data_IF_266653543061
#
_entry.id   IF_266653543061
#
_cell.length_a   1.000
_cell.length_b   1.000
_cell.length_c   1.000
_cell.angle_alpha   90.00
_cell.angle_beta   90.00
_cell.angle_gamma   90.00
#
_symmetry.space_group_name_H-M   'P 1'
#
loop_
_entity.id
_entity.type
_entity.pdbx_description
1 polymer ?
#
# COMPACT_ATOMS: atom_id res chain seq x y z
N UNK A 1 26.39 -10.10 -39.14
CA UNK A 1 26.76 -9.84 -37.44
C UNK A 1 25.96 -8.79 -36.90
N UNK A 2 25.98 -7.27 -37.09
CA UNK A 2 24.86 -6.34 -36.74
C UNK A 2 23.14 -6.44 -36.53
N UNK A 3 22.95 -7.34 -37.69
CA UNK A 3 21.76 -7.29 -37.71
C UNK A 3 20.74 -8.06 -37.08
N UNK A 4 21.92 -9.45 -36.30
CA UNK A 4 21.02 -10.27 -35.27
C UNK A 4 21.14 -9.35 -33.76
N UNK A 5 22.34 -8.73 -33.66
CA UNK A 5 22.75 -7.87 -32.31
C UNK A 5 21.51 -6.92 -32.19
N UNK A 6 21.20 -6.12 -33.28
CA UNK A 6 19.96 -5.56 -33.09
C UNK A 6 18.52 -5.74 -32.57
N UNK A 7 18.53 -6.87 -33.40
CA UNK A 7 17.37 -7.80 -32.68
C UNK A 7 17.32 -8.17 -31.27
N UNK A 8 18.60 -8.73 -31.12
CA UNK A 8 18.30 -9.66 -29.86
C UNK A 8 18.48 -8.09 -28.33
N UNK A 9 19.28 -7.11 -29.19
CA UNK A 9 18.78 -5.88 -27.91
C UNK A 9 17.68 -5.85 -28.13
N UNK A 10 16.79 -5.24 -29.05
CA UNK A 10 15.44 -5.11 -29.18
C UNK A 10 14.34 -6.44 -28.90
N UNK A 11 14.62 -7.34 -28.42
CA UNK A 11 14.15 -8.75 -28.23
C UNK A 11 14.17 -8.53 -26.12
N UNK A 12 15.32 -8.04 -26.09
CA UNK A 12 16.15 -8.07 -24.60
C UNK A 12 15.18 -7.04 -23.97
N UNK A 13 15.69 -5.52 -24.50
CA UNK A 13 14.78 -4.68 -23.95
C UNK A 13 13.24 -5.01 -23.85
N UNK A 14 12.30 -5.66 -24.64
CA UNK A 14 10.55 -6.16 -24.60
C UNK A 14 10.59 -6.80 -23.66
N UNK A 15 11.53 -7.65 -23.40
CA UNK A 15 11.65 -9.29 -22.29
C UNK A 15 11.57 -8.50 -21.05
N UNK A 16 12.99 -7.61 -20.86
CA UNK A 16 13.02 -7.02 -19.40
C UNK A 16 11.47 -6.08 -19.08
N UNK A 17 11.14 -4.76 -20.01
CA UNK A 17 10.03 -4.56 -19.76
C UNK A 17 9.00 -5.38 -19.47
N UNK A 18 8.03 -6.36 -20.15
CA UNK A 18 7.41 -7.13 -19.46
C UNK A 18 7.45 -8.16 -18.40
N UNK A 19 8.77 -8.33 -18.46
CA UNK A 19 8.78 -9.10 -16.81
C UNK A 19 8.63 -7.84 -16.14
N UNK A 20 8.78 -6.89 -16.17
CA UNK A 20 8.66 -5.81 -14.91
C UNK A 20 7.22 -5.50 -14.83
N UNK A 21 6.68 -5.15 -16.17
CA UNK A 21 5.13 -5.59 -15.95
C UNK A 21 4.24 -6.41 -15.22
N UNK A 22 4.84 -7.96 -15.23
CA UNK A 22 4.76 -8.93 -14.86
C UNK A 22 4.65 -8.66 -12.68
N UNK A 23 5.51 -8.41 -12.96
CA UNK A 23 6.14 -8.35 -11.36
C UNK A 23 5.46 -7.34 -10.69
N UNK A 24 5.23 -5.60 -11.44
CA UNK A 24 4.72 -4.56 -11.10
C UNK A 24 2.81 -4.78 -10.56
N UNK A 25 2.47 -6.05 -11.53
CA UNK A 25 0.52 -6.41 -11.53
C UNK A 25 0.58 -7.04 -10.42
N UNK A 26 1.43 -8.44 -10.11
CA UNK A 26 1.91 -9.15 -9.04
C UNK A 26 1.44 -8.32 -7.44
N UNK A 27 2.47 -7.21 -7.75
CA UNK A 27 2.49 -6.49 -6.34
C UNK A 27 1.70 -5.45 -5.78
N UNK A 28 0.88 -4.96 -7.27
CA UNK A 28 -0.16 -4.21 -6.94
C UNK A 28 -1.02 -5.01 -6.24
N UNK A 29 -1.29 -6.51 -7.18
CA UNK A 29 -2.17 -7.59 -6.47
C UNK A 29 -1.96 -7.95 -4.92
N UNK A 30 -0.82 -7.89 -4.34
CA UNK A 30 -0.51 -8.22 -3.24
C UNK A 30 -0.79 -6.82 -2.38
N UNK A 31 -0.71 -5.87 -2.84
CA UNK A 31 -1.49 -4.31 -2.11
C UNK A 31 -2.74 -4.54 -2.28
N UNK A 32 -3.68 -4.97 -2.89
CA UNK A 32 -5.01 -4.92 -2.74
C UNK A 32 -5.35 -6.06 -1.33
N UNK A 33 -4.32 -7.18 -1.33
CA UNK A 33 -5.25 -8.36 -0.70
C UNK A 33 -5.17 -7.91 0.68
N UNK A 34 -4.55 -6.81 1.45
CA UNK A 34 -5.06 -7.00 2.66
C UNK A 34 -6.25 -6.34 3.30
N UNK A 35 -6.69 -5.72 1.74
CA UNK A 35 -8.64 -4.96 2.09
C UNK A 35 -9.05 -5.80 1.82
N UNK A 36 -9.57 -7.10 1.29
CA UNK A 36 -9.85 -8.51 1.33
C UNK A 36 -10.22 -9.37 2.13
N UNK A 37 -8.90 -9.44 3.58
CA UNK A 37 -8.72 -10.52 4.37
C UNK A 37 -8.22 -9.12 5.61
N UNK A 38 -9.95 -8.99 6.30
CA UNK A 38 -10.08 -8.38 7.54
C UNK A 38 -9.19 -9.33 8.68
N UNK A 39 -8.85 -9.77 8.04
CA UNK A 39 -7.86 -10.60 9.63
C UNK A 39 -6.67 -10.08 9.92
N UNK A 40 -5.56 -9.71 8.59
CA UNK A 40 -4.67 -9.06 8.35
C UNK A 40 -4.18 -7.89 8.45
N UNK A 41 -5.09 -7.33 8.85
CA UNK A 41 -5.60 -5.37 8.75
C UNK A 41 -5.72 -5.25 10.21
N UNK A 42 -5.85 -6.23 10.99
CA UNK A 42 -6.11 -5.70 12.72
C UNK A 42 -4.14 -6.22 13.35
N UNK A 43 -3.47 -6.65 12.36
CA UNK A 43 -2.39 -7.37 13.01
C UNK A 43 -1.47 -6.46 12.56
N UNK A 44 -1.68 -5.06 11.26
CA UNK A 44 -0.43 -4.25 11.04
C UNK A 44 -0.75 -2.80 11.87
N UNK A 45 -0.26 -2.50 11.97
CA UNK A 45 -0.44 -0.73 12.65
C UNK A 45 -1.02 0.04 11.63
N UNK A 46 -1.89 0.54 12.05
CA UNK A 46 -3.24 0.42 10.22
C UNK A 46 -3.14 2.10 10.20
N UNK A 47 -2.51 2.97 10.68
CA UNK A 47 -2.43 4.46 10.65
C UNK A 47 -1.27 5.01 9.42
N UNK A 48 -0.40 4.92 10.24
CA UNK A 48 1.50 4.67 9.69
C UNK A 48 1.37 4.12 8.45
N UNK A 49 0.97 2.88 8.15
CA UNK A 49 1.20 2.15 7.40
C UNK A 49 0.06 1.33 6.67
N UNK A 50 -0.86 2.52 6.51
CA UNK A 50 -1.85 3.05 5.28
C UNK A 50 -1.02 4.02 4.85
N UNK A 51 -0.72 5.03 5.47
CA UNK A 51 -0.42 6.09 4.95
C UNK A 51 0.75 5.44 3.45
N UNK A 52 2.11 4.96 4.44
CA UNK A 52 2.98 4.14 3.69
C UNK A 52 2.33 2.98 2.33
N UNK A 53 1.51 2.67 2.44
CA UNK A 53 0.91 1.60 1.90
C UNK A 53 -0.25 2.40 0.76
N UNK A 54 -0.59 3.46 1.28
CA UNK A 54 -1.28 4.32 0.23
C UNK A 54 -0.27 4.98 -0.56
N UNK A 55 0.69 5.70 -0.19
CA UNK A 55 1.92 5.98 -1.23
C UNK A 55 2.62 5.02 -2.02
N UNK A 56 2.74 3.62 -1.54
CA UNK A 56 3.05 2.86 -2.37
C UNK A 56 2.13 2.21 -3.76
N UNK A 57 1.20 2.21 -2.74
CA UNK A 57 0.12 1.75 -3.86
C UNK A 57 -0.33 2.48 -4.93
N UNK A 58 -0.26 4.13 -5.18
CA UNK A 58 0.11 5.05 -5.85
C UNK A 58 1.06 4.49 -6.75
N UNK A 59 2.73 5.32 -6.24
CA UNK A 59 3.84 5.02 -7.05
C UNK A 59 3.36 3.37 -7.49
N UNK A 60 3.31 2.60 -7.30
CA UNK A 60 3.12 1.39 -8.12
C UNK A 60 2.22 1.26 -9.40
N UNK A 61 1.09 1.55 -8.73
CA UNK A 61 -0.07 1.75 -10.26
C UNK A 61 1.00 2.93 -10.89
N UNK A 62 1.32 3.74 -10.89
CA UNK A 62 1.95 5.12 -11.55
C UNK A 62 2.84 3.76 -12.71
N UNK A 63 4.17 3.00 -11.73
CA UNK A 63 5.07 2.27 -12.47
C UNK A 63 4.51 1.14 -13.63
N UNK A 64 3.80 0.67 -13.46
CA UNK A 64 2.72 -0.22 -13.83
C UNK A 64 1.93 -0.30 -14.62
N UNK A 65 1.73 1.53 -15.42
CA UNK A 65 0.83 2.23 -16.56
C UNK A 65 2.37 2.59 -17.19
N UNK A 66 3.65 3.27 -16.89
CA UNK A 66 4.49 3.24 -17.55
C UNK A 66 5.19 2.17 -18.04
N UNK A 67 5.27 0.96 -17.27
CA UNK A 67 5.84 -0.55 -17.97
C UNK A 67 4.87 -0.90 -18.85
N UNK A 68 3.25 -0.92 -18.64
CA UNK A 68 2.25 -1.15 -19.53
C UNK A 68 2.75 -0.28 -21.02
N UNK A 69 2.87 1.70 -21.10
CA UNK A 69 3.20 2.16 -21.99
C UNK A 69 4.64 1.69 -22.72
N UNK A 70 5.60 0.76 -22.13
CA UNK A 70 6.73 0.77 -22.45
C UNK A 70 6.37 -0.97 -23.44
N UNK A 71 5.78 -1.67 -22.76
CA UNK A 71 5.32 -2.51 -23.66
C UNK A 71 4.44 -2.28 -25.19
N UNK A 72 3.56 -1.36 -24.94
CA UNK A 72 3.22 -1.05 -25.85
C UNK A 72 3.89 -0.20 -26.78
N UNK A 73 4.85 0.22 -26.91
CA UNK A 73 5.95 1.09 -27.45
C UNK A 73 6.90 0.07 -27.94
N UNK A 74 7.11 -1.31 -27.56
CA UNK A 74 7.76 -2.08 -28.60
C UNK A 74 7.07 -3.09 -29.17
N UNK A 75 5.70 -3.46 -28.88
CA UNK A 75 4.48 -4.15 -29.79
C UNK A 75 4.37 -2.94 -31.16
N UNK A 76 3.93 -1.49 -30.81
CA UNK A 76 3.58 -1.00 -32.47
C UNK A 76 4.48 -0.28 -33.03
N UNK A 77 5.52 -0.57 -32.77
CA UNK A 77 6.43 -0.04 -33.98
C UNK A 77 6.68 1.27 -34.08
N UNK A 78 5.90 2.23 -32.78
CA UNK A 78 5.75 3.57 -32.95
C UNK A 78 6.56 3.91 -32.51
N UNK A 79 7.55 5.21 -33.05
CA UNK A 79 8.92 5.91 -32.61
C UNK A 79 7.97 6.71 -31.90
N UNK A 80 6.95 7.52 -31.83
CA UNK A 80 6.21 8.68 -30.81
C UNK A 80 5.84 7.79 -29.43
N UNK A 81 5.76 7.02 -29.23
CA UNK A 81 5.03 6.09 -28.18
C UNK A 81 6.31 5.12 -27.16
N UNK A 82 7.19 4.92 -28.39
CA UNK A 82 8.71 4.32 -27.63
C UNK A 82 9.42 6.08 -26.59
N UNK A 83 9.32 7.02 -27.78
CA UNK A 83 10.38 8.31 -27.24
C UNK A 83 9.78 9.00 -25.95
N UNK A 84 7.76 9.35 -25.73
CA UNK A 84 7.49 9.21 -24.63
C UNK A 84 7.61 8.38 -23.62
N UNK A 85 7.50 7.37 -23.85
CA UNK A 85 8.17 6.29 -22.93
C UNK A 85 9.51 6.37 -22.24
N UNK A 86 10.59 6.90 -23.41
CA UNK A 86 11.94 6.93 -22.77
C UNK A 86 11.81 8.80 -21.66
N UNK A 87 11.01 9.48 -22.54
CA UNK A 87 11.03 10.44 -21.31
C UNK A 87 10.45 10.55 -20.42
N UNK A 88 9.21 9.76 -20.01
CA UNK A 88 8.97 9.24 -18.93
C UNK A 88 10.18 8.62 -17.89
N UNK A 89 10.28 7.94 -18.42
CA UNK A 89 11.34 7.06 -17.83
C UNK A 89 12.90 8.06 -17.17
N UNK A 90 13.12 8.76 -17.81
CA UNK A 90 13.90 9.84 -18.02
C UNK A 90 14.11 11.13 -17.00
N UNK A 91 12.54 11.15 -16.59
CA UNK A 91 11.60 12.06 -15.97
C UNK A 91 11.93 11.67 -14.49
N UNK A 92 11.37 10.34 -14.04
CA UNK A 92 11.61 9.34 -13.27
C UNK A 92 13.10 8.88 -12.38
N UNK A 93 13.64 8.95 -13.43
CA UNK A 93 15.54 8.37 -13.23
C UNK A 93 16.13 9.93 -12.73
N UNK A 94 15.00 11.15 -12.69
CA UNK A 94 15.37 12.32 -12.03
C UNK A 94 14.94 12.76 -10.78
N UNK A 95 13.91 12.19 -10.88
CA UNK A 95 12.86 12.74 -9.46
C UNK A 95 13.50 11.56 -8.42
N UNK A 96 13.79 10.23 -8.93
CA UNK A 96 13.87 9.34 -8.00
C UNK A 96 15.14 9.46 -7.08
N UNK A 97 16.26 10.06 -7.72
CA UNK A 97 17.44 10.42 -6.67
C UNK A 97 17.26 11.62 -6.24
N UNK A 98 16.45 12.86 -6.62
CA UNK A 98 15.97 14.10 -6.17
C UNK A 98 15.59 13.74 -4.88
N UNK A 99 13.99 12.56 -4.72
CA UNK A 99 13.71 12.50 -3.70
C UNK A 99 14.72 11.52 -3.01
N UNK A 100 15.56 10.91 -3.12
CA UNK A 100 16.19 9.75 -2.53
C UNK A 100 16.85 11.34 -1.75
N UNK A 101 17.93 11.90 -2.41
CA UNK A 101 18.84 13.07 -1.39
C UNK A 101 18.28 14.01 -0.77
N UNK A 102 17.35 14.29 -0.87
CA UNK A 102 16.28 15.53 -0.24
C UNK A 102 15.81 14.46 1.07
N UNK A 103 15.32 12.73 0.42
CA UNK A 103 15.16 12.16 1.84
C UNK A 103 16.35 12.18 2.70
N UNK A 104 17.31 11.64 2.24
CA UNK A 104 18.67 11.89 3.14
C UNK A 104 19.18 12.99 3.74
N UNK A 105 18.80 14.22 3.32
CA UNK A 105 19.08 15.80 4.01
C UNK A 105 18.06 15.70 4.95
N UNK A 106 16.84 15.42 4.81
CA UNK A 106 15.71 15.85 5.65
C UNK A 106 15.31 14.04 6.36
N UNK A 107 16.46 13.66 6.85
CA UNK A 107 15.81 12.08 7.05
C UNK A 107 15.82 12.39 9.26
N UNK A 108 16.64 13.25 9.40
CA UNK A 108 16.19 13.61 11.21
C UNK A 108 14.89 14.59 11.29
N UNK A 109 14.42 14.74 10.41
CA UNK A 109 12.59 15.76 10.08
C UNK A 109 11.86 14.65 10.04
N UNK A 110 12.33 13.66 9.00
CA UNK A 110 10.96 12.87 8.54
C UNK A 110 10.95 11.58 9.63
N UNK A 111 12.11 11.12 10.48
CA UNK A 111 12.00 10.14 11.20
C UNK A 111 11.38 10.90 12.60
N UNK A 112 11.19 12.08 12.99
CA UNK A 112 10.74 12.75 13.99
C UNK A 112 8.93 12.66 13.56
N UNK A 113 8.56 12.91 12.23
CA UNK A 113 7.48 12.92 11.81
C UNK A 113 6.42 11.62 11.98
N UNK A 114 7.55 10.71 11.43
CA UNK A 114 7.32 9.10 11.32
C UNK A 114 7.30 8.81 12.55
N UNK A 115 7.77 8.97 13.77
CA UNK A 115 7.61 8.87 15.05
C UNK A 115 6.49 8.78 15.83
N UNK A 116 6.30 10.29 15.57
CA UNK A 116 5.04 10.75 15.88
C UNK A 116 3.72 10.38 15.78
N UNK A 117 3.60 10.21 14.57
CA UNK A 117 2.61 9.45 13.56
C UNK A 117 2.59 7.93 14.08
N UNK A 118 3.35 7.30 14.62
CA UNK A 118 3.53 5.93 14.66
C UNK A 118 2.97 5.78 16.19
N UNK A 119 3.32 7.18 17.06
CA UNK A 119 2.86 7.14 18.59
C UNK A 119 1.72 7.11 18.59
N UNK A 120 0.96 8.49 18.02
CA UNK A 120 -0.74 8.85 17.93
C UNK A 120 -1.44 7.53 17.60
N UNK A 121 -0.85 7.12 16.44
CA UNK A 121 -1.73 5.58 15.77
C UNK A 121 -2.05 4.96 16.60
N UNK A 122 -0.79 4.80 18.03
CA UNK A 122 -1.15 3.24 18.72
C UNK A 122 -1.22 3.93 19.88
N UNK A 123 -1.59 5.02 20.43
CA UNK A 123 -2.03 5.48 21.31
C UNK A 123 -3.56 5.32 20.93
N UNK A 124 -4.58 5.35 19.80
CA UNK A 124 -5.77 5.19 19.33
C UNK A 124 -6.48 4.30 19.30
N UNK A 125 -5.27 3.61 18.98
CA UNK A 125 -5.74 2.36 19.03
C UNK A 125 -5.86 1.69 20.26
N UNK A 126 -4.92 1.38 21.52
CA UNK A 126 -4.79 1.56 22.39
C UNK A 126 -6.05 1.57 23.52
N UNK A 127 -6.66 3.18 22.97
CA UNK A 127 -8.29 3.71 23.36
C UNK A 127 -8.90 2.99 22.96
N UNK A 128 -9.20 2.51 21.69
CA UNK A 128 -10.07 1.32 21.13
C UNK A 128 -10.37 -0.12 21.62
N UNK A 129 -8.99 0.13 22.39
CA UNK A 129 -8.85 -1.69 23.09
C UNK A 129 -9.43 -1.74 24.20
N UNK A 130 -9.00 -0.27 25.08
CA UNK A 130 -9.36 -0.21 26.30
C UNK A 130 -11.16 0.01 26.29
N UNK A 131 -11.63 0.72 25.57
CA UNK A 131 -13.38 0.60 25.54
C UNK A 131 -14.00 -0.54 25.24
N UNK A 132 -13.16 -0.84 24.24
CA UNK A 132 -14.24 -2.46 24.10
C UNK A 132 -13.70 -3.80 25.17
N UNK A 133 -12.52 -3.82 25.61
CA UNK A 133 -12.33 -4.16 27.10
C UNK A 133 -13.28 -3.74 28.44
N UNK A 134 -13.89 -2.50 28.53
CA UNK A 134 -15.09 -2.35 29.60
C UNK A 134 -16.33 -2.58 29.01
N UNK A 135 -16.65 -2.34 27.63
CA UNK A 135 -17.52 -3.34 27.48
C UNK A 135 -17.73 -4.64 27.12
N UNK A 136 -16.61 -5.29 26.74
CA UNK A 136 -16.53 -6.61 27.17
C UNK A 136 -16.59 -7.33 28.47
N UNK A 137 -15.76 -6.14 29.39
CA UNK A 137 -16.03 -6.79 31.34
C UNK A 137 -17.54 -6.27 31.37
N UNK A 138 -18.38 -5.22 30.93
CA UNK A 138 -19.88 -5.39 31.55
C UNK A 138 -20.40 -6.67 30.88
N UNK A 139 -20.23 -7.06 29.88
CA UNK A 139 -21.01 -8.36 29.11
C UNK A 139 -20.29 -9.92 29.72
N UNK A 140 -19.32 -9.47 30.09
CA UNK A 140 -18.81 -11.04 30.81
C UNK A 140 -19.22 -11.07 32.18
N UNK A 141 -19.66 -9.75 32.85
CA UNK A 141 -19.87 -10.14 34.55
C UNK A 141 -21.39 -10.39 34.49
N UNK A 142 -22.28 -9.94 33.21
CA UNK A 142 -23.98 -10.43 32.93
C UNK A 142 -23.75 -11.91 32.61
N UNK A 143 -22.85 -12.79 32.05
CA UNK A 143 -23.11 -14.34 31.64
C UNK A 143 -22.87 -15.23 32.11
N UNK A 144 -22.38 -14.68 33.77
CA UNK A 144 -22.15 -16.07 34.61
C UNK A 144 -23.51 -16.23 35.78
N UNK A 145 -24.82 -15.62 35.78
CA UNK A 145 -25.60 -15.59 36.53
C UNK A 145 -26.72 -16.13 35.71
N UNK A 146 -26.82 -17.19 34.81
CA UNK A 146 -27.95 -17.78 34.62
C UNK A 146 -28.47 -18.41 35.11
N UNK A 147 -29.64 -18.32 36.43
CA UNK A 147 -30.39 -18.67 36.97
C UNK A 147 -31.72 -17.77 37.02
N UNK A 148 -32.54 -18.03 36.31
CA UNK A 148 -34.26 -17.42 36.71
C UNK A 148 -34.59 -17.77 37.74
N UNK A 149 -35.83 -17.74 38.43
CA UNK A 149 -37.01 -16.48 38.13
C UNK A 149 -37.04 -15.25 38.70
N UNK A 150 -37.53 -14.22 38.67
CA UNK A 150 -39.17 -14.27 38.95
C UNK A 150 -39.71 -12.78 38.78
N UNK A 151 -41.00 -12.46 38.05
CA UNK A 151 -42.10 -12.03 38.57
C UNK A 151 -42.42 -10.73 38.86
N UNK A 152 -43.31 -9.83 38.11
CA UNK A 152 -44.29 -9.26 38.24
C UNK A 152 -43.98 -7.57 38.38
N UNK A 153 -44.43 -6.51 37.16
CA UNK A 153 -45.17 -5.86 37.33
C UNK A 153 -45.88 -4.56 38.74
N UNK A 154 -46.32 -3.11 38.65
CA UNK A 154 -45.93 -1.83 37.70
C UNK A 154 -46.20 -0.94 38.86
N UNK A 155 -46.77 0.60 37.90
CA UNK A 155 -46.78 1.79 38.39
C UNK A 155 -46.47 2.91 38.77
N UNK A 156 -46.75 3.78 38.50
CA UNK A 156 -46.20 5.72 38.89
C UNK A 156 -45.03 6.28 38.24
N UNK A 157 -44.79 7.42 37.62
CA UNK A 157 -46.19 8.52 37.66
C UNK A 157 -45.83 8.96 35.77
#
# INVERSE_FOLDING_TARGET
MARNCLKCLKYTMCMVNFLCFMCGTAVFGFGVFPMLNTKVSALIPTLSTLNLANTLFITGIIITCVSFLGFLGALKENRCLLITFFILLFILMLVEPTVACLLLVYEKEIDRFLEKDLTESLGKSRELTKGGNSTKKHRRLGRHSGHVPVLWDPQHK
#
